data_IF_545704207870
#
_entry.id   IF_545704207870
#
_cell.length_a   1.000
_cell.length_b   1.000
_cell.length_c   1.000
_cell.angle_alpha   90.00
_cell.angle_beta   90.00
_cell.angle_gamma   90.00
#
_symmetry.space_group_name_H-M   'P 1'
#
loop_
_entity.id
_entity.type
_entity.pdbx_description
1 polymer ?
#
# COMPACT_ATOMS: atom_id res chain seq x y z
N UNK A 1 3.89 8.44 24.26
CA UNK A 1 4.32 7.03 25.34
C UNK A 1 3.58 7.20 26.69
N UNK A 2 3.66 6.29 26.75
CA UNK A 2 2.43 5.34 28.00
C UNK A 2 3.60 5.72 28.89
N UNK A 3 2.35 6.54 30.30
CA UNK A 3 2.73 7.01 31.43
C UNK A 3 3.04 5.66 32.21
N UNK A 4 3.89 4.99 32.75
CA UNK A 4 3.26 3.13 33.58
C UNK A 4 2.62 3.94 34.65
N UNK A 5 3.20 4.81 35.49
CA UNK A 5 2.40 5.36 36.87
C UNK A 5 1.82 5.71 36.54
N UNK A 6 0.72 5.52 35.90
CA UNK A 6 -1.11 5.76 35.77
C UNK A 6 -1.54 5.05 34.56
N UNK A 7 -0.78 3.80 35.14
CA UNK A 7 -1.48 2.79 34.22
C UNK A 7 -3.29 2.91 34.04
N UNK A 8 -4.12 2.80 35.14
CA UNK A 8 -4.86 2.78 35.84
C UNK A 8 -6.12 3.81 34.69
N UNK A 9 -5.36 5.28 34.26
CA UNK A 9 -6.21 6.07 33.35
C UNK A 9 -6.29 5.87 31.91
N UNK A 10 -4.97 4.49 31.66
CA UNK A 10 -5.29 4.01 30.18
C UNK A 10 -6.34 2.67 30.45
N UNK A 11 -7.07 3.08 29.02
CA UNK A 11 -7.75 1.78 28.47
C UNK A 11 -7.51 0.96 27.42
N UNK A 12 -8.00 -0.27 26.46
CA UNK A 12 -7.86 -0.30 25.64
C UNK A 12 -8.22 0.32 24.24
N UNK A 13 -7.59 0.12 23.43
CA UNK A 13 -7.96 1.38 22.10
C UNK A 13 -7.54 0.66 21.21
N UNK A 14 -7.49 1.45 19.86
CA UNK A 14 -6.83 1.38 18.77
C UNK A 14 -5.09 0.83 18.55
N UNK A 15 -4.57 1.33 19.83
CA UNK A 15 -3.44 1.48 20.18
C UNK A 15 -2.97 0.86 21.00
N UNK A 16 -3.33 0.27 22.21
CA UNK A 16 -3.41 -0.85 23.54
C UNK A 16 -4.41 -1.86 23.65
N UNK A 17 -3.21 -2.59 23.81
CA UNK A 17 -3.73 -4.12 24.16
C UNK A 17 -3.36 -4.73 25.55
N UNK A 18 -3.87 -5.14 26.42
CA UNK A 18 -3.83 -5.88 27.67
C UNK A 18 -4.09 -6.92 27.66
N UNK A 19 -3.28 -8.20 28.02
CA UNK A 19 -3.05 -9.80 28.50
C UNK A 19 -2.92 -10.07 29.83
N UNK A 20 -3.16 -10.47 30.20
CA UNK A 20 -3.08 -10.50 31.67
C UNK A 20 -1.56 -11.99 31.81
N UNK A 21 -1.24 -12.73 30.73
CA UNK A 21 -0.37 -13.67 30.81
C UNK A 21 0.38 -15.04 31.39
N UNK A 22 -0.63 -14.63 32.78
CA UNK A 22 0.25 -15.63 34.21
C UNK A 22 0.03 -17.19 33.88
N UNK A 23 -0.30 -17.20 32.53
CA UNK A 23 -0.17 -19.22 32.12
C UNK A 23 0.67 -19.01 30.59
N UNK A 24 1.62 -18.14 30.18
CA UNK A 24 2.16 -18.01 29.33
C UNK A 24 1.95 -17.17 28.18
N UNK A 25 2.58 -17.14 26.81
CA UNK A 25 1.71 -16.00 25.87
C UNK A 25 0.53 -16.37 25.04
N UNK A 26 -0.24 -15.32 25.69
CA UNK A 26 -1.53 -15.88 24.98
C UNK A 26 -1.77 -16.31 23.52
N UNK A 27 -2.51 -17.33 22.76
CA UNK A 27 -2.73 -17.74 21.42
C UNK A 27 -2.86 -16.31 20.47
N UNK A 28 -4.23 -15.40 21.05
CA UNK A 28 -4.70 -14.34 20.38
C UNK A 28 -3.67 -13.21 20.38
N UNK A 29 -2.08 -13.02 21.01
CA UNK A 29 -1.22 -12.25 21.23
C UNK A 29 -0.85 -11.90 19.37
N UNK A 30 -0.94 -13.14 18.63
CA UNK A 30 -0.31 -12.87 17.59
C UNK A 30 -1.23 -12.18 16.25
N UNK A 31 -2.68 -12.62 16.45
CA UNK A 31 -3.70 -11.71 15.56
C UNK A 31 -3.17 -10.06 15.94
N UNK A 32 -3.15 -9.77 17.23
CA UNK A 32 -2.92 -8.51 18.07
C UNK A 32 -1.45 -7.71 17.36
N UNK A 33 -0.38 -8.62 17.06
CA UNK A 33 1.07 -7.94 16.58
C UNK A 33 0.18 -8.00 15.16
N UNK A 34 -0.34 -8.89 14.16
CA UNK A 34 -0.30 -9.11 12.58
C UNK A 34 -1.38 -7.38 12.65
N UNK A 35 -2.49 -7.49 13.71
CA UNK A 35 -3.54 -6.25 13.53
C UNK A 35 -2.76 -4.91 13.82
N UNK A 36 -1.96 -4.57 14.42
CA UNK A 36 -0.81 -3.52 14.83
C UNK A 36 0.14 -3.34 13.79
N UNK A 37 0.66 -4.31 13.20
CA UNK A 37 1.35 -3.91 12.41
C UNK A 37 1.39 -3.34 10.77
N UNK A 38 0.02 -4.39 10.34
CA UNK A 38 -0.48 -3.32 9.41
C UNK A 38 -1.87 -2.35 9.49
N UNK A 39 -2.04 -1.93 10.77
CA UNK A 39 -2.45 -0.80 10.78
C UNK A 39 -1.70 0.47 11.43
N UNK A 40 -2.01 1.07 11.96
CA UNK A 40 -1.30 2.09 13.27
C UNK A 40 0.13 2.18 13.54
N UNK A 41 0.24 0.53 14.10
CA UNK A 41 0.80 -0.01 14.95
C UNK A 41 0.68 0.14 16.69
N UNK A 42 1.11 -0.24 17.67
CA UNK A 42 0.54 -0.17 19.16
C UNK A 42 1.47 -0.61 19.87
N UNK A 43 0.28 -0.75 21.37
CA UNK A 43 2.12 -1.35 22.50
C UNK A 43 0.82 -2.75 23.04
N UNK A 44 1.50 -3.48 23.35
CA UNK A 44 0.97 -4.88 24.20
C UNK A 44 0.93 -5.03 24.93
N UNK A 45 0.64 -5.08 26.02
CA UNK A 45 1.07 -5.40 27.56
C UNK A 45 0.81 -6.64 28.05
N UNK A 46 1.78 -7.31 28.66
CA UNK A 46 1.91 -8.61 29.06
C UNK A 46 1.68 -8.38 31.01
N UNK A 47 1.13 -9.01 31.46
CA UNK A 47 0.88 -8.52 33.06
C UNK A 47 0.15 -7.60 33.00
N UNK A 48 -1.14 -7.32 32.22
CA UNK A 48 -1.85 -5.96 32.86
C UNK A 48 -3.32 -7.21 32.25
N UNK A 49 -4.25 -6.50 33.75
CA UNK A 49 -5.66 -7.14 33.15
C UNK A 49 -6.78 -5.60 32.77
N UNK A 50 -8.16 -6.05 32.31
CA UNK A 50 -8.80 -4.81 32.26
C UNK A 50 -9.91 -5.15 33.11
N UNK A 51 -10.22 -4.43 33.89
CA UNK A 51 -11.21 -4.30 35.55
C UNK A 51 -12.25 -3.88 34.99
N UNK A 52 -13.69 -4.09 35.09
CA UNK A 52 -14.98 -4.21 34.59
C UNK A 52 -15.73 -2.46 34.13
N UNK A 53 -14.69 -1.35 34.95
CA UNK A 53 -14.70 -0.29 34.75
C UNK A 53 -13.71 -0.18 33.49
N UNK A 54 -12.75 -0.60 32.91
CA UNK A 54 -12.32 -0.75 31.69
C UNK A 54 -11.06 0.00 32.19
N UNK A 55 -10.54 0.13 33.35
CA UNK A 55 -9.24 0.58 33.98
C UNK A 55 -7.92 -0.70 34.04
N UNK A 56 -6.63 -0.43 33.16
CA UNK A 56 -5.76 -1.32 33.37
C UNK A 56 -5.53 -1.49 34.70
N UNK A 57 -4.91 -2.70 35.06
CA UNK A 57 -4.12 -2.92 36.21
C UNK A 57 -2.97 -4.16 35.93
N UNK A 58 -2.24 -3.88 37.01
CA UNK A 58 -0.79 -4.83 36.50
C UNK A 58 -1.11 -5.99 37.66
N UNK A 59 -0.93 -6.87 36.76
CA UNK A 59 -0.60 -7.99 38.07
C UNK A 59 0.77 -9.25 37.86
N UNK A 60 1.34 -9.32 38.73
CA UNK A 60 3.44 -9.43 38.33
C UNK A 60 3.47 -10.61 37.71
N UNK A 61 4.25 -10.52 36.89
CA UNK A 61 4.68 -11.51 35.52
C UNK A 61 5.76 -12.68 36.63
N UNK A 62 5.54 -14.01 36.56
CA UNK A 62 6.25 -14.56 37.60
C UNK A 62 7.76 -14.87 36.88
N UNK A 63 7.53 -15.06 35.51
CA UNK A 63 8.64 -14.74 34.88
C UNK A 63 8.74 -14.45 33.48
N UNK A 64 8.84 -13.04 33.77
CA UNK A 64 9.08 -11.73 32.14
C UNK A 64 10.09 -12.28 31.02
N UNK A 65 11.21 -12.78 31.81
CA UNK A 65 11.99 -12.90 30.66
C UNK A 65 11.57 -14.48 30.07
N UNK A 66 11.20 -15.22 30.55
CA UNK A 66 10.74 -16.21 29.49
C UNK A 66 9.87 -16.26 28.64
N UNK A 67 8.57 -15.33 29.00
CA UNK A 67 8.05 -15.11 28.03
C UNK A 67 8.60 -13.77 26.93
N UNK A 68 8.89 -13.19 27.11
CA UNK A 68 10.42 -12.39 26.31
C UNK A 68 10.80 -13.26 24.88
N UNK A 69 11.77 -14.03 25.73
CA UNK A 69 12.09 -15.48 25.09
C UNK A 69 11.43 -15.92 24.16
N UNK A 70 10.46 -16.40 24.71
CA UNK A 70 8.86 -17.47 23.68
C UNK A 70 8.67 -16.71 22.90
N UNK A 71 8.63 -15.22 23.22
CA UNK A 71 8.33 -14.50 22.34
C UNK A 71 8.73 -13.98 21.02
N UNK A 72 10.32 -14.32 21.46
CA UNK A 72 11.07 -14.13 20.25
C UNK A 72 11.63 -15.02 19.30
N UNK A 73 11.08 -16.47 19.93
CA UNK A 73 11.38 -17.65 19.12
C UNK A 73 10.20 -17.64 18.00
N UNK A 74 8.71 -17.02 18.69
CA UNK A 74 7.77 -17.55 17.38
C UNK A 74 7.67 -16.29 16.71
N UNK A 75 8.36 -14.95 17.07
CA UNK A 75 8.11 -13.59 16.00
C UNK A 75 9.10 -13.61 14.77
N UNK A 76 9.96 -14.81 15.22
CA UNK A 76 11.62 -14.80 14.31
C UNK A 76 10.77 -16.30 13.25
N UNK A 77 9.87 -17.27 13.92
CA UNK A 77 9.33 -17.80 12.95
C UNK A 77 8.81 -18.08 11.84
N UNK A 78 9.33 -17.91 10.68
CA UNK A 78 8.67 -17.66 9.25
C UNK A 78 7.17 -18.47 9.09
N UNK A 79 7.38 -19.54 10.08
CA UNK A 79 5.73 -20.58 9.89
C UNK A 79 4.74 -20.00 10.99
N UNK A 80 5.52 -18.95 11.69
CA UNK A 80 4.44 -18.26 12.66
C UNK A 80 4.07 -16.98 11.99
N UNK A 81 4.69 -16.16 11.62
CA UNK A 81 4.68 -14.92 11.62
C UNK A 81 5.54 -14.62 10.55
N UNK A 82 5.44 -13.96 9.41
CA UNK A 82 5.14 -13.47 8.16
C UNK A 82 6.73 -12.72 8.01
N UNK A 83 6.69 -12.17 9.07
CA UNK A 83 7.73 -10.89 8.84
C UNK A 83 7.94 -10.32 10.62
N UNK A 84 8.91 -10.46 10.99
CA UNK A 84 9.11 -9.65 12.66
C UNK A 84 9.26 -7.98 11.78
N UNK A 85 8.89 -7.34 12.34
CA UNK A 85 8.70 -5.45 12.42
C UNK A 85 9.50 -5.20 13.58
N UNK A 86 9.93 -5.95 14.17
CA UNK A 86 10.53 -5.39 15.83
C UNK A 86 11.92 -5.26 15.95
N UNK A 87 12.82 -4.74 16.98
CA UNK A 87 13.54 -4.40 16.79
C UNK A 87 13.93 -4.55 18.84
N UNK A 88 14.82 -5.22 18.97
CA UNK A 88 15.40 -5.93 20.39
C UNK A 88 15.02 -4.49 21.23
N UNK A 89 14.86 -3.10 21.15
CA UNK A 89 14.37 -2.14 21.99
C UNK A 89 12.75 -2.14 22.07
N UNK A 90 12.33 -2.72 21.36
CA UNK A 90 10.74 -2.49 21.34
C UNK A 90 9.98 -3.62 22.37
N UNK A 91 11.13 -4.04 22.80
CA UNK A 91 10.03 -5.38 23.73
C UNK A 91 10.75 -5.53 25.39
N UNK A 92 10.89 -5.29 26.41
CA UNK A 92 11.36 -5.51 27.07
C UNK A 92 10.65 -5.12 28.84
N UNK A 93 10.87 -5.57 29.70
CA UNK A 93 10.13 -5.39 31.42
C UNK A 93 10.21 -4.23 32.07
N UNK A 94 9.12 -4.13 32.26
CA UNK A 94 8.86 -2.77 32.84
C UNK A 94 8.34 -3.22 34.67
N UNK A 95 9.13 -2.49 35.23
CA UNK A 95 8.61 -2.64 36.66
C UNK A 95 7.45 -1.19 37.07
N UNK A 96 6.21 -1.69 38.07
CA UNK A 96 5.06 -0.54 38.02
C UNK A 96 4.41 -0.75 38.80
N UNK A 97 4.73 0.01 40.42
CA UNK A 97 4.23 -0.46 41.22
C UNK A 97 4.91 -1.59 42.40
N UNK A 98 5.28 -2.56 42.08
CA UNK A 98 6.87 -3.60 41.88
C UNK A 98 6.02 -4.81 41.15
N UNK A 99 5.03 -4.72 40.59
CA UNK A 99 4.77 -5.51 39.87
C UNK A 99 5.60 -5.34 38.46
N UNK A 100 6.48 -7.02 37.68
CA UNK A 100 6.88 -6.73 36.58
C UNK A 100 5.84 -7.59 35.34
N UNK A 101 5.96 -6.22 34.57
CA UNK A 101 4.95 -6.86 33.24
C UNK A 101 5.58 -6.19 32.14
N UNK A 102 5.53 -7.33 30.65
CA UNK A 102 6.53 -7.04 29.25
C UNK A 102 5.64 -6.06 28.47
N UNK A 103 6.78 -5.07 28.12
CA UNK A 103 6.08 -4.41 27.05
C UNK A 103 6.50 -4.73 25.91
N UNK A 104 5.23 -4.57 24.27
CA UNK A 104 5.86 -4.96 23.10
C UNK A 104 5.25 -4.18 22.51
N UNK A 105 6.34 -2.86 22.15
CA UNK A 105 5.87 -2.01 21.09
C UNK A 105 5.58 -2.19 19.38
N UNK A 106 5.02 -2.79 18.92
CA UNK A 106 4.68 -3.00 17.51
C UNK A 106 4.26 -1.85 16.88
N UNK A 107 5.82 -1.32 15.94
CA UNK A 107 5.68 -0.31 15.10
C UNK A 107 4.22 -0.61 14.39
N UNK A 108 4.06 0.46 13.10
CA UNK A 108 3.48 -0.07 11.56
C UNK A 108 4.40 -0.53 10.91
N UNK A 109 4.08 -1.50 9.81
CA UNK A 109 4.71 -2.08 9.18
C UNK A 109 4.86 -0.84 8.15
N UNK A 110 6.41 -1.05 7.48
CA UNK A 110 6.42 -0.29 6.16
C UNK A 110 5.63 -0.80 5.43
N UNK A 111 5.62 -0.03 4.19
CA UNK A 111 4.92 -1.12 2.92
C UNK A 111 5.03 -2.23 2.52
N UNK A 112 6.74 -2.24 2.28
CA UNK A 112 7.45 -3.36 1.34
C UNK A 112 7.04 -4.62 2.19
N UNK A 113 6.80 -4.84 3.81
CA UNK A 113 6.96 -5.58 4.57
C UNK A 113 4.66 -6.22 5.23
N UNK A 114 4.50 -5.34 4.31
CA UNK A 114 3.10 -5.76 4.54
C UNK A 114 2.39 -6.22 3.49
N UNK A 115 1.57 -7.34 3.41
CA UNK A 115 0.82 -7.72 4.71
C UNK A 115 1.17 -8.73 5.85
N UNK A 116 1.67 -8.54 7.07
CA UNK A 116 1.94 -8.98 8.07
C UNK A 116 0.75 -10.06 8.54
N UNK A 117 1.14 -11.46 8.21
CA UNK A 117 -0.08 -12.28 8.47
C UNK A 117 0.45 -13.50 9.43
N UNK A 118 0.28 -14.80 10.29
CA UNK A 118 0.06 -15.40 11.12
C UNK A 118 -0.07 -17.04 10.75
N UNK A 119 0.46 -17.74 11.26
CA UNK A 119 0.68 -18.74 11.14
C UNK A 119 1.09 -19.70 9.96
N UNK A 120 1.54 -19.11 9.32
CA UNK A 120 1.78 -19.23 7.56
C UNK A 120 1.15 -18.84 6.94
N UNK A 121 -0.32 -18.39 7.15
CA UNK A 121 -1.29 -18.55 6.20
C UNK A 121 -1.64 -16.95 6.12
N UNK A 122 -1.52 -16.51 4.77
CA UNK A 122 -2.23 -15.26 4.02
C UNK A 122 -3.83 -14.74 4.65
N UNK A 123 -4.43 -15.70 4.94
CA UNK A 123 -6.21 -15.40 5.17
C UNK A 123 -5.98 -15.19 6.97
N UNK A 124 -4.46 -15.38 7.40
CA UNK A 124 -4.74 -14.81 9.04
C UNK A 124 -4.06 -13.64 9.18
N UNK A 125 -4.07 -12.57 7.93
CA UNK A 125 -3.96 -11.37 7.75
C UNK A 125 -5.26 -10.84 8.90
N UNK A 126 -4.50 -9.86 9.94
CA UNK A 126 -5.81 -8.83 10.66
C UNK A 126 -4.92 -7.56 10.42
N UNK A 127 -6.70 -6.28 10.90
CA UNK A 127 -6.21 -5.04 10.80
C UNK A 127 -7.21 -4.74 12.32
N UNK A 128 -6.66 -3.51 12.57
CA UNK A 128 -7.12 -3.19 14.02
C UNK A 128 -8.01 -2.09 13.71
N UNK A 129 -9.25 -1.83 14.52
CA UNK A 129 -10.60 -1.26 14.62
C UNK A 129 -11.39 -0.98 15.67
N UNK A 130 -10.96 -0.12 16.14
CA UNK A 130 -11.25 0.34 17.57
C UNK A 130 -10.59 -0.67 18.55
N UNK A 131 -11.06 -1.75 19.28
CA UNK A 131 -10.37 -2.83 20.45
C UNK A 131 -10.54 -3.61 19.98
N UNK A 132 -10.68 -3.61 18.37
CA UNK A 132 -11.10 -5.36 18.29
C UNK A 132 -10.01 -5.68 17.04
N UNK A 133 -9.52 -6.85 16.69
CA UNK A 133 -8.65 -7.46 15.93
C UNK A 133 -9.52 -7.78 14.69
N UNK A 134 -9.87 -7.71 13.51
CA UNK A 134 -10.51 -8.27 12.79
C UNK A 134 -9.45 -9.20 11.57
N UNK A 135 -9.81 -10.06 11.39
CA UNK A 135 -9.85 -10.48 9.46
C UNK A 135 -9.60 -9.41 8.84
N UNK A 136 -8.89 -9.64 7.73
CA UNK A 136 -8.60 -8.95 6.40
C UNK A 136 -10.08 -9.35 5.09
N UNK A 137 -10.67 -8.97 4.87
CA UNK A 137 -11.19 -9.49 3.44
C UNK A 137 -9.72 -9.49 2.47
N UNK A 138 -10.31 -10.52 1.23
CA UNK A 138 -9.43 -11.10 0.36
C UNK A 138 -8.92 -9.68 -0.35
N UNK A 139 -10.15 -8.68 -0.47
CA UNK A 139 -9.53 -7.33 -1.30
C UNK A 139 -8.80 -6.65 -0.86
N UNK A 140 -9.18 -6.25 0.69
CA UNK A 140 -7.50 -5.92 1.54
C UNK A 140 -5.93 -6.50 1.64
N UNK A 141 -6.46 -8.24 1.82
CA UNK A 141 -4.83 -8.20 1.41
C UNK A 141 -4.48 -8.04 0.26
N UNK A 142 -5.12 -8.75 -0.46
CA UNK A 142 -4.53 -8.27 -2.35
C UNK A 142 -4.27 -6.62 -2.17
N UNK A 143 -4.74 -6.03 -1.63
CA UNK A 143 -4.27 -4.24 -1.73
C UNK A 143 -3.18 -4.18 -1.11
N UNK A 144 -2.62 -4.56 0.10
CA UNK A 144 -1.56 -4.48 0.79
C UNK A 144 -0.14 -5.16 -0.07
N UNK A 145 -0.59 -6.37 -0.83
CA UNK A 145 0.38 -7.30 -1.61
C UNK A 145 0.44 -6.50 -2.62
N UNK A 146 -0.03 -5.42 -3.57
CA UNK A 146 -0.16 -4.80 -4.67
C UNK A 146 0.45 -3.78 -4.52
N UNK A 147 0.02 -2.96 -2.91
CA UNK A 147 0.84 -1.73 -2.44
C UNK A 147 2.36 -1.91 -2.08
N UNK A 148 2.70 -3.44 -1.65
CA UNK A 148 4.07 -3.43 -1.22
C UNK A 148 4.95 -3.88 -2.53
N UNK A 149 4.20 -3.90 -3.73
CA UNK A 149 5.44 -4.09 -4.64
C UNK A 149 6.41 -2.94 -5.03
N UNK A 150 7.47 -3.16 -5.48
CA UNK A 150 8.93 -2.29 -5.51
C UNK A 150 8.50 -1.82 -6.32
N UNK A 151 8.26 -2.55 -7.14
CA UNK A 151 8.32 -1.72 -8.92
C UNK A 151 6.14 -0.79 -8.83
N UNK A 152 6.24 0.37 -9.10
CA UNK A 152 4.76 0.84 -9.13
C UNK A 152 4.00 0.71 -10.87
N UNK A 153 3.21 0.33 -10.16
CA UNK A 153 1.99 -0.19 -11.43
C UNK A 153 2.24 0.43 -12.80
N UNK A 154 2.58 1.59 -12.47
CA UNK A 154 3.31 2.76 -14.27
C UNK A 154 3.79 2.06 -14.43
N UNK A 155 4.98 1.35 -13.86
CA UNK A 155 6.65 0.33 -14.54
C UNK A 155 6.32 -0.89 -14.98
N UNK A 156 5.24 -1.27 -14.66
CA UNK A 156 4.94 -3.15 -15.26
C UNK A 156 5.24 -2.67 -16.77
N UNK A 157 5.53 -3.46 -16.90
CA UNK A 157 5.78 -4.03 -18.52
C UNK A 157 5.22 -4.84 -18.67
N UNK A 158 4.22 -5.03 -20.17
CA UNK A 158 2.93 -5.50 -20.76
C UNK A 158 4.08 -6.42 -21.98
N UNK A 159 4.75 -7.58 -21.37
CA UNK A 159 4.95 -8.69 -22.10
C UNK A 159 4.39 -9.19 -23.34
N UNK A 160 2.76 -9.16 -23.14
CA UNK A 160 1.91 -9.41 -24.24
C UNK A 160 1.55 -8.68 -25.02
N UNK A 161 2.38 -7.33 -25.22
CA UNK A 161 1.95 -6.48 -26.12
C UNK A 161 3.19 -5.89 -27.06
N UNK A 162 3.34 -5.49 -28.07
CA UNK A 162 4.37 -5.35 -28.87
C UNK A 162 4.29 -3.46 -28.93
N UNK A 163 5.06 -2.63 -29.31
CA UNK A 163 5.15 -1.24 -29.63
C UNK A 163 3.91 -0.45 -30.76
N UNK A 164 3.35 -1.56 -31.54
CA UNK A 164 1.92 -1.11 -32.69
C UNK A 164 1.08 -0.43 -31.63
N UNK A 165 0.75 -1.22 -30.52
CA UNK A 165 -0.30 -0.39 -29.69
C UNK A 165 -0.43 1.24 -29.16
N UNK A 166 0.84 2.01 -29.67
CA UNK A 166 1.81 3.12 -29.54
C UNK A 166 0.80 3.88 -30.51
N UNK A 167 0.25 5.38 -30.48
CA UNK A 167 -0.69 6.07 -31.21
C UNK A 167 0.91 7.20 -31.48
N UNK A 168 1.11 7.13 -33.22
CA UNK A 168 2.48 7.39 -33.46
C UNK A 168 2.28 9.18 -33.65
N UNK A 169 0.68 9.67 -33.65
CA UNK A 169 0.81 11.31 -33.82
C UNK A 169 0.96 11.54 -31.87
N UNK A 170 0.02 10.83 -30.88
CA UNK A 170 0.47 11.05 -29.60
C UNK A 170 1.92 11.54 -29.54
N UNK A 171 2.56 10.54 -30.06
CA UNK A 171 4.26 9.92 -29.62
C UNK A 171 4.62 11.98 -30.67
N UNK A 172 4.60 11.87 -31.87
CA UNK A 172 4.97 12.80 -32.49
C UNK A 172 4.36 14.37 -31.92
N UNK A 173 3.60 14.88 -31.38
CA UNK A 173 2.99 15.80 -30.47
C UNK A 173 3.63 15.68 -29.34
N UNK A 174 3.96 14.75 -28.49
CA UNK A 174 4.75 14.68 -27.72
C UNK A 174 5.93 15.82 -27.80
N UNK A 175 7.25 14.79 -28.95
CA UNK A 175 8.43 15.42 -29.06
C UNK A 175 8.36 16.37 -29.75
N UNK A 176 7.24 16.93 -30.12
CA UNK A 176 7.02 18.32 -30.88
C UNK A 176 6.77 19.30 -29.61
N UNK A 177 6.28 19.36 -28.44
CA UNK A 177 5.80 20.00 -27.20
C UNK A 177 7.63 19.97 -26.77
N UNK A 178 7.86 18.54 -26.50
CA UNK A 178 9.28 19.14 -25.36
C UNK A 178 10.71 19.74 -26.16
N UNK A 179 10.25 19.72 -27.55
CA UNK A 179 11.49 20.38 -28.24
C UNK A 179 11.26 22.07 -28.20
N UNK A 180 9.80 22.61 -28.72
CA UNK A 180 9.54 23.79 -27.97
C UNK A 180 9.60 23.93 -26.68
N UNK A 181 9.99 23.15 -25.54
CA UNK A 181 10.11 23.83 -24.39
C UNK A 181 10.87 23.19 -23.51
N UNK A 182 11.88 22.39 -24.37
CA UNK A 182 13.08 22.10 -24.46
C UNK A 182 14.06 22.27 -24.79
N UNK A 183 14.32 23.36 -25.81
CA UNK A 183 15.27 23.41 -27.41
C UNK A 183 16.52 23.16 -26.88
N UNK A 184 17.19 21.69 -27.96
CA UNK A 184 18.65 20.95 -27.95
C UNK A 184 18.55 20.32 -26.75
N UNK A 185 17.19 19.71 -26.18
CA UNK A 185 17.71 18.43 -25.34
C UNK A 185 18.22 17.32 -26.39
N UNK A 186 19.34 16.54 -25.26
CA UNK A 186 19.83 15.45 -25.95
C UNK A 186 18.97 14.56 -26.54
N UNK A 187 17.53 14.57 -25.66
CA UNK A 187 17.28 13.31 -26.61
C UNK A 187 15.76 13.15 -27.50
N UNK A 188 16.21 14.79 -28.61
CA UNK A 188 15.76 15.07 -29.14
C UNK A 188 16.19 14.08 -30.89
N UNK A 189 17.69 13.62 -30.63
CA UNK A 189 17.76 12.90 -31.76
C UNK A 189 17.68 11.94 -31.74
N UNK A 190 17.11 10.77 -30.67
CA UNK A 190 16.60 9.78 -30.37
C UNK A 190 15.75 8.91 -31.42
N UNK A 191 15.72 7.83 -31.92
CA UNK A 191 14.82 7.61 -32.41
C UNK A 191 13.46 7.38 -31.68
N UNK A 192 12.33 6.68 -31.82
CA UNK A 192 11.35 7.05 -31.42
C UNK A 192 11.23 5.84 -29.85
N UNK A 193 11.64 4.54 -30.32
CA UNK A 193 11.79 3.65 -29.41
C UNK A 193 12.67 3.56 -28.55
N UNK A 194 13.67 4.11 -28.75
CA UNK A 194 14.88 4.82 -27.60
C UNK A 194 14.42 6.06 -27.26
N UNK A 195 13.83 7.05 -27.08
CA UNK A 195 13.19 7.69 -26.40
C UNK A 195 12.27 7.96 -25.66
N UNK A 196 11.25 6.48 -26.02
CA UNK A 196 10.45 6.06 -25.35
C UNK A 196 10.46 5.19 -24.26
N UNK A 197 11.75 4.55 -24.35
CA UNK A 197 12.54 3.90 -23.09
C UNK A 197 13.37 5.10 -22.13
N UNK A 198 13.45 6.18 -22.42
CA UNK A 198 14.02 6.88 -21.67
C UNK A 198 13.19 7.77 -20.45
N UNK A 199 12.53 7.92 -21.71
CA UNK A 199 10.97 8.52 -21.11
C UNK A 199 10.40 7.64 -20.10
N UNK A 200 10.45 6.09 -19.95
CA UNK A 200 9.87 5.25 -18.98
C UNK A 200 8.88 4.77 -19.73
N UNK A 201 8.29 4.72 -20.95
CA UNK A 201 6.84 4.81 -21.56
C UNK A 201 7.05 3.09 -21.71
N UNK A 202 8.58 2.64 -22.09
CA UNK A 202 8.59 1.68 -22.92
C UNK A 202 9.25 1.03 -21.43
N UNK A 203 9.64 -0.55 -21.49
CA UNK A 203 10.77 -0.95 -20.84
C UNK A 203 11.00 -2.54 -21.71
N UNK A 204 12.09 -2.98 -21.01
CA UNK A 204 13.12 -4.67 -21.64
C UNK A 204 12.06 -5.38 -20.59
N UNK A 205 11.10 -6.48 -21.21
CA UNK A 205 11.00 -7.47 -21.18
C UNK A 205 11.90 -8.81 -20.54
N UNK A 206 10.92 -9.73 -20.20
CA UNK A 206 11.89 -10.99 -19.97
C UNK A 206 12.17 -11.82 -21.03
N UNK A 207 11.91 -11.43 -22.04
CA UNK A 207 12.33 -12.01 -23.34
C UNK A 207 13.37 -11.18 -24.02
N UNK A 208 13.43 -10.13 -23.22
CA UNK A 208 15.04 -9.33 -23.82
C UNK A 208 14.36 -8.28 -25.06
N UNK A 209 13.29 -8.17 -25.24
CA UNK A 209 12.30 -7.27 -26.21
C UNK A 209 12.16 -5.62 -25.21
N UNK A 210 11.60 -4.56 -26.09
CA UNK A 210 11.04 -3.80 -25.79
C UNK A 210 9.62 -3.94 -26.00
N UNK A 211 9.02 -3.64 -25.06
CA UNK A 211 7.59 -3.93 -24.84
C UNK A 211 7.08 -2.33 -23.93
N UNK A 212 5.77 -2.05 -23.90
CA UNK A 212 4.92 -0.69 -23.49
C UNK A 212 4.73 -0.96 -22.26
N UNK A 213 5.14 -0.12 -21.20
CA UNK A 213 4.74 0.05 -19.62
C UNK A 213 3.55 0.33 -19.44
N UNK A 214 2.83 -0.04 -18.51
CA UNK A 214 1.38 0.52 -18.32
C UNK A 214 1.27 2.22 -18.26
N UNK A 215 2.16 3.10 -17.69
CA UNK A 215 2.21 4.27 -18.06
C UNK A 215 2.58 4.72 -19.20
N UNK A 216 3.08 3.86 -20.18
CA UNK A 216 3.48 4.39 -21.38
C UNK A 216 2.10 3.59 -22.39
N UNK A 217 1.31 2.96 -22.27
CA UNK A 217 0.42 2.51 -22.82
C UNK A 217 -1.08 3.53 -22.40
N UNK A 218 -0.96 3.77 -21.17
CA UNK A 218 -1.99 4.98 -20.63
C UNK A 218 -1.81 6.11 -21.81
N UNK A 219 -0.81 6.60 -21.87
CA UNK A 219 0.04 8.09 -22.10
C UNK A 219 -0.44 8.08 -23.76
N UNK A 220 0.18 6.94 -24.65
CA UNK A 220 0.00 6.77 -26.08
C UNK A 220 -0.10 6.19 -26.23
N UNK A 221 -0.97 4.99 -25.81
CA UNK A 221 -2.10 3.63 -26.66
C UNK A 221 -2.98 4.70 -27.21
N UNK A 222 -3.84 2.92 -28.29
CA UNK A 222 -4.57 3.70 -28.88
C UNK A 222 -5.95 3.21 -27.58
N UNK A 223 -7.48 3.72 -27.45
CA UNK A 223 -7.79 3.38 -26.48
C UNK A 223 -8.49 1.98 -26.81
N UNK A 224 -8.46 1.32 -28.07
CA UNK A 224 -8.82 -0.39 -27.94
C UNK A 224 -7.76 -1.25 -26.93
N UNK A 225 -6.68 -0.49 -27.56
CA UNK A 225 -5.14 -1.61 -26.71
C UNK A 225 -5.45 -0.76 -25.06
N UNK A 226 -5.58 0.36 -24.75
CA UNK A 226 -5.55 0.52 -23.49
C UNK A 226 -6.98 -0.17 -22.69
N UNK A 227 -8.04 -0.43 -23.46
CA UNK A 227 -8.78 -1.15 -22.42
C UNK A 227 -9.36 -2.62 -22.56
N UNK A 228 -8.42 -2.87 -23.89
CA UNK A 228 -7.79 -4.84 -23.17
C UNK A 228 -6.74 -4.75 -22.12
N UNK A 229 -6.25 -4.04 -21.86
CA UNK A 229 -5.15 -4.37 -20.59
C UNK A 229 -6.19 -3.63 -19.40
N UNK A 230 -6.57 -2.30 -19.40
CA UNK A 230 -7.39 -1.58 -18.22
C UNK A 230 -8.63 -1.72 -18.62
N UNK A 231 -9.54 -2.88 -18.24
CA UNK A 231 -10.86 -2.82 -18.93
C UNK A 231 -12.63 -2.01 -18.11
N UNK A 232 -11.53 -1.13 -17.29
CA UNK A 232 -12.50 -0.18 -16.60
C UNK A 232 -11.77 1.71 -17.07
N UNK A 233 -11.20 1.76 -17.69
CA UNK A 233 -10.60 2.45 -18.77
C UNK A 233 -11.74 3.40 -19.23
N UNK A 234 -12.13 4.66 -19.34
CA UNK A 234 -12.63 6.26 -19.65
C UNK A 234 -12.43 7.44 -18.98
N UNK A 235 -12.39 7.83 -19.53
CA UNK A 235 -12.12 9.41 -19.97
C UNK A 235 -13.21 10.11 -20.31
N UNK A 236 -13.68 11.36 -19.62
CA UNK A 236 -15.36 11.82 -19.88
C UNK A 236 -14.96 13.00 -19.30
N UNK A 237 -14.73 14.45 -19.82
CA UNK A 237 -15.26 15.98 -19.53
C UNK A 237 -16.64 16.22 -19.97
N UNK A 238 -16.81 16.65 -19.57
CA UNK A 238 -18.46 17.64 -19.71
C UNK A 238 -18.08 18.95 -19.38
N UNK A 239 -18.93 19.76 -20.33
CA UNK A 239 -19.35 21.08 -20.11
C UNK A 239 -20.54 21.05 -19.64
N UNK A 240 -21.28 21.93 -18.64
CA UNK A 240 -22.43 22.38 -18.57
C UNK A 240 -22.70 23.77 -17.95
N UNK A 241 -23.39 24.66 -18.99
CA UNK A 241 -23.56 26.26 -18.75
C UNK A 241 -24.63 26.07 -17.97
N UNK A 242 -26.08 25.41 -17.82
CA UNK A 242 -26.94 25.59 -17.56
C UNK A 242 -27.45 24.60 -16.49
N UNK A 243 -28.11 24.41 -15.64
CA UNK A 243 -29.04 23.41 -15.09
C UNK A 243 -29.61 22.07 -15.65
N UNK A 244 -30.39 22.88 -16.44
CA UNK A 244 -31.23 21.82 -17.14
C UNK A 244 -30.90 21.06 -18.76
N UNK A 245 -29.63 21.45 -19.08
CA UNK A 245 -29.26 20.65 -20.26
C UNK A 245 -28.11 19.69 -19.34
N UNK A 246 -28.19 18.38 -20.04
CA UNK A 246 -27.97 17.56 -19.56
C UNK A 246 -26.25 17.53 -19.16
N UNK A 247 -25.36 18.55 -20.84
CA UNK A 247 -24.13 18.98 -21.22
C UNK A 247 -24.08 19.56 -22.43
N UNK A 248 -23.34 20.47 -22.70
CA UNK A 248 -22.70 21.72 -23.39
C UNK A 248 -22.56 21.22 -24.52
N UNK A 249 -20.93 20.72 -24.08
CA UNK A 249 -20.04 19.88 -24.95
C UNK A 249 -19.33 18.47 -24.34
N UNK A 250 -18.55 17.39 -25.17
CA UNK A 250 -18.20 16.02 -24.08
C UNK A 250 -17.19 15.92 -24.84
N UNK A 251 -15.89 15.57 -24.07
CA UNK A 251 -14.98 14.51 -25.12
C UNK A 251 -15.16 13.19 -24.49
N UNK A 252 -15.14 12.45 -24.73
CA UNK A 252 -14.96 10.84 -24.17
C UNK A 252 -14.08 10.36 -25.09
N UNK A 253 -13.14 9.20 -24.03
CA UNK A 253 -12.08 8.19 -24.60
C UNK A 253 -12.71 6.95 -25.58
N UNK A 254 -13.70 6.53 -25.44
CA UNK A 254 -14.53 5.71 -26.68
C UNK A 254 -14.96 6.60 -27.55
N UNK A 255 -14.96 7.61 -28.33
CA UNK A 255 -15.50 8.18 -29.39
C UNK A 255 -15.19 7.57 -30.39
N UNK A 256 -13.90 7.37 -30.67
CA UNK A 256 -13.03 6.48 -32.20
C UNK A 256 -12.63 7.31 -33.20
N UNK A 257 -13.18 8.57 -32.39
CA UNK A 257 -12.51 9.96 -33.62
C UNK A 257 -10.73 10.32 -32.71
N UNK A 258 -10.30 9.45 -32.04
CA UNK A 258 -8.83 10.45 -31.80
C UNK A 258 -8.43 9.14 -30.64
N UNK A 259 -7.06 9.59 -30.59
CA UNK A 259 -6.46 7.94 -29.84
C UNK A 259 -7.22 7.61 -28.22
N UNK A 260 -8.28 8.24 -27.58
CA UNK A 260 -8.73 8.00 -26.49
C UNK A 260 -7.27 7.64 -25.35
N UNK A 261 -6.70 7.94 -25.49
CA UNK A 261 -5.02 8.15 -24.49
C UNK A 261 -5.17 9.36 -23.54
N UNK A 262 -4.70 8.83 -22.60
CA UNK A 262 -4.61 10.51 -21.44
C UNK A 262 -3.82 11.15 -22.01
N UNK A 263 -2.70 11.40 -22.89
CA UNK A 263 -1.93 12.66 -23.28
C UNK A 263 -3.12 13.61 -24.12
N UNK A 264 -3.58 12.90 -25.33
CA UNK A 264 -4.35 13.66 -25.99
C UNK A 264 -5.67 14.01 -25.40
N UNK A 265 -6.16 13.33 -24.37
CA UNK A 265 -7.36 14.04 -23.96
C UNK A 265 -6.70 15.17 -23.05
N UNK A 266 -5.74 14.91 -22.52
CA UNK A 266 -5.34 16.29 -21.38
C UNK A 266 -4.90 17.74 -22.23
N UNK A 267 -4.45 17.42 -23.74
CA UNK A 267 -5.15 18.72 -24.27
C UNK A 267 -6.12 19.28 -25.02
N UNK A 268 -7.01 17.89 -25.46
CA UNK A 268 -8.37 17.82 -25.76
C UNK A 268 -9.26 19.32 -24.67
N UNK A 269 -9.01 18.72 -23.39
CA UNK A 269 -9.46 19.23 -22.62
C UNK A 269 -8.76 20.62 -21.93
N UNK A 270 -7.78 20.97 -21.99
CA UNK A 270 -6.99 21.91 -21.86
C UNK A 270 -7.03 23.03 -22.71
N UNK A 271 -7.26 22.72 -24.11
CA UNK A 271 -7.04 23.68 -24.99
C UNK A 271 -8.89 24.07 -24.73
N UNK A 272 -9.57 23.69 -24.24
CA UNK A 272 -11.75 24.21 -24.04
C UNK A 272 -11.34 25.34 -22.64
N UNK A 273 -10.12 25.08 -22.31
CA UNK A 273 -10.50 25.49 -20.61
C UNK A 273 -9.21 27.08 -20.78
N UNK A 274 -8.56 27.56 -21.88
CA UNK A 274 -8.15 28.41 -22.62
C UNK A 274 -8.65 29.15 -23.47
#
# INVERSE_FOLDING_TARGET
MIDFSKIEQYRENNRIEAKKALGGLPKSIWETYSAFANTHGGIILLGVEEWADKSLHTVDLPDPDRLIKEFWDIVNNPNKTSVNVLSSKDVFVQEVDGDHIVVINVPRAERSYKPVYVDGNPLCTYRRNGEGDYRCTKEEYQAMVRDASVKTQDMLILNEMDLTVFNRESIRSYRQRMRLSRPGHVWEALEDEDFLLKLGAVGIGSDGKKHPTSAGLLMFGNEYDIVREFNAYFLDYQEQYDADTRWTDRIISSSGDWSGNVYDFYFRVYNKLN
#
